data_IF_212302681009
#
_entry.id   IF_212302681009
#
_cell.length_a   1.000
_cell.length_b   1.000
_cell.length_c   1.000
_cell.angle_alpha   90.00
_cell.angle_beta   90.00
_cell.angle_gamma   90.00
#
_symmetry.space_group_name_H-M   'P 1'
#
loop_
_entity.id
_entity.type
_entity.pdbx_description
1 polymer ?
#
# COMPACT_ATOMS: atom_id res chain seq x y z
N UNK A 1 21.02 -28.66 11.10
CA UNK A 1 20.12 -28.25 10.17
C UNK A 1 18.92 -27.78 10.53
N UNK A 2 19.06 -26.72 10.05
CA UNK A 2 18.02 -25.98 10.48
C UNK A 2 16.91 -26.04 9.34
N UNK A 3 15.84 -26.90 9.77
CA UNK A 3 14.53 -27.34 9.02
C UNK A 3 13.44 -25.74 9.17
N UNK A 4 13.84 -25.07 7.52
CA UNK A 4 12.58 -24.42 7.38
C UNK A 4 11.32 -24.91 7.05
N UNK A 5 10.55 -24.57 8.11
CA UNK A 5 9.43 -24.84 8.87
C UNK A 5 8.75 -23.63 8.09
N UNK A 6 8.53 -24.27 6.97
CA UNK A 6 7.19 -23.23 6.08
C UNK A 6 6.13 -23.78 7.22
N UNK A 7 5.72 -22.10 7.57
CA UNK A 7 4.51 -22.43 8.79
C UNK A 7 3.39 -23.58 7.95
N UNK A 8 2.93 -24.34 8.44
CA UNK A 8 1.69 -25.20 8.12
C UNK A 8 0.37 -24.20 8.07
N UNK A 9 -0.50 -24.01 7.37
CA UNK A 9 -1.57 -23.44 7.17
C UNK A 9 -2.35 -22.94 8.72
N UNK A 10 -2.37 -23.85 9.60
CA UNK A 10 -2.38 -23.78 11.00
C UNK A 10 -2.11 -23.04 11.72
N UNK A 11 -0.39 -23.62 11.75
CA UNK A 11 0.43 -22.72 12.77
C UNK A 11 0.83 -21.37 12.64
N UNK A 12 0.05 -20.58 11.21
CA UNK A 12 0.23 -18.95 11.93
C UNK A 12 -0.15 -18.39 12.67
N UNK A 13 -1.41 -18.75 13.04
CA UNK A 13 -1.98 -18.63 13.93
C UNK A 13 -2.05 -18.43 15.43
N UNK A 14 -1.19 -19.28 15.48
CA UNK A 14 -1.09 -19.84 16.75
C UNK A 14 0.12 -18.70 17.82
N UNK A 15 1.13 -18.40 17.67
CA UNK A 15 2.13 -17.66 17.80
C UNK A 15 1.34 -16.37 18.32
N UNK A 16 0.20 -15.98 17.96
CA UNK A 16 -0.10 -14.60 17.99
C UNK A 16 -0.67 -14.43 19.07
N UNK A 17 -1.75 -15.14 19.78
CA UNK A 17 -2.81 -15.55 21.18
C UNK A 17 -1.72 -15.09 22.36
N UNK A 18 -0.20 -15.83 22.38
CA UNK A 18 0.48 -15.66 23.63
C UNK A 18 1.28 -14.36 23.38
N UNK A 19 1.78 -13.29 22.66
CA UNK A 19 2.02 -12.55 22.70
C UNK A 19 1.75 -11.43 23.52
N UNK A 20 2.86 -10.34 24.36
CA UNK A 20 2.37 -9.40 24.54
C UNK A 20 1.68 -8.26 23.75
N UNK A 21 0.43 -7.60 24.58
CA UNK A 21 -0.14 -6.31 24.27
C UNK A 21 -0.04 -5.32 23.54
N UNK A 22 1.74 -5.26 23.67
CA UNK A 22 2.46 -4.12 22.62
C UNK A 22 3.09 -4.78 21.53
N UNK A 23 2.61 -4.60 20.22
CA UNK A 23 2.77 -4.87 18.88
C UNK A 23 4.08 -4.94 18.62
N UNK A 24 4.66 -3.56 18.95
CA UNK A 24 6.04 -3.45 18.71
C UNK A 24 6.86 -4.00 19.54
N UNK A 25 6.66 -4.11 20.85
CA UNK A 25 7.30 -5.50 21.72
C UNK A 25 7.06 -6.35 20.77
N UNK A 26 6.02 -7.13 20.17
CA UNK A 26 5.89 -8.21 19.97
C UNK A 26 7.18 -8.13 18.62
N UNK A 27 6.87 -7.21 17.73
CA UNK A 27 7.70 -6.95 16.46
C UNK A 27 9.19 -7.22 16.46
N UNK A 28 10.09 -6.71 17.60
CA UNK A 28 11.07 -7.15 18.08
C UNK A 28 11.38 -8.06 19.07
N UNK A 29 10.76 -8.69 19.34
CA UNK A 29 11.18 -10.55 19.84
C UNK A 29 10.90 -11.33 18.45
N UNK A 30 10.57 -11.02 17.37
CA UNK A 30 10.23 -11.43 16.15
C UNK A 30 10.86 -10.73 14.42
N UNK A 31 11.85 -10.71 14.56
CA UNK A 31 12.51 -9.99 13.19
C UNK A 31 12.20 -10.32 12.13
N UNK A 32 11.07 -11.52 12.00
CA UNK A 32 10.92 -12.19 10.87
C UNK A 32 9.36 -10.93 10.32
N UNK A 33 8.64 -10.44 11.52
CA UNK A 33 7.69 -9.74 11.32
C UNK A 33 7.59 -8.28 11.20
N UNK A 34 9.22 -8.02 11.33
CA UNK A 34 9.48 -6.48 10.88
C UNK A 34 9.12 -6.15 9.74
N UNK A 35 9.38 -6.76 8.63
CA UNK A 35 8.66 -6.23 7.14
C UNK A 35 7.34 -6.05 6.86
N UNK A 36 6.58 -6.73 7.74
CA UNK A 36 4.84 -7.04 8.03
C UNK A 36 4.74 -5.60 9.01
N UNK A 37 5.24 -5.42 9.59
CA UNK A 37 5.12 -4.12 10.56
C UNK A 37 5.32 -2.89 9.91
N UNK A 38 6.02 -2.62 9.17
CA UNK A 38 6.76 -1.68 8.46
C UNK A 38 5.82 -1.75 7.41
N UNK A 39 5.01 -2.87 6.61
CA UNK A 39 4.01 -2.37 5.69
C UNK A 39 3.15 -1.16 6.18
N UNK A 40 2.31 -2.07 7.60
CA UNK A 40 1.56 -1.28 7.96
C UNK A 40 1.65 0.26 8.72
N UNK A 41 2.56 0.41 9.47
CA UNK A 41 2.74 1.67 10.55
C UNK A 41 3.79 2.51 10.36
N UNK A 42 4.66 1.76 9.56
CA UNK A 42 5.45 2.72 9.20
C UNK A 42 4.98 3.39 7.90
N UNK A 43 4.61 3.01 6.79
CA UNK A 43 4.03 3.57 5.34
C UNK A 43 2.41 4.44 6.31
N UNK A 44 1.69 3.58 7.18
CA UNK A 44 0.44 4.61 7.32
C UNK A 44 0.42 4.81 9.11
N UNK A 45 1.02 5.62 9.82
CA UNK A 45 0.99 5.66 11.23
C UNK A 45 -0.67 6.10 12.05
N UNK A 46 -1.20 6.26 11.07
CA UNK A 46 -2.79 6.79 11.81
C UNK A 46 -3.66 5.47 11.62
N UNK A 47 -3.19 4.41 11.22
CA UNK A 47 -3.40 3.01 11.74
C UNK A 47 -3.36 2.84 12.82
N UNK A 48 -2.55 2.89 13.89
CA UNK A 48 -2.58 2.98 15.23
C UNK A 48 -3.59 2.97 15.88
N UNK A 49 -3.94 4.34 15.40
CA UNK A 49 -5.43 5.32 16.21
C UNK A 49 -6.44 4.45 16.01
N UNK A 50 -6.52 3.26 15.19
CA UNK A 50 -7.86 3.16 14.92
C UNK A 50 -8.09 1.24 15.50
N UNK A 51 -6.95 0.80 16.41
CA UNK A 51 -6.89 -0.10 17.12
C UNK A 51 -5.77 -0.10 18.45
N UNK A 52 -6.79 1.29 19.35
CA UNK A 52 -5.12 1.14 19.87
C UNK A 52 -5.62 -0.03 21.11
N UNK A 53 -4.17 0.11 22.27
CA UNK A 53 -3.31 0.86 22.38
C UNK A 53 -2.09 1.03 21.15
N UNK A 54 -1.64 -0.69 20.53
CA UNK A 54 -1.10 -0.85 19.59
C UNK A 54 -1.38 -1.73 18.63
N UNK A 55 -1.94 -1.16 18.14
CA UNK A 55 -2.09 -2.14 16.88
C UNK A 55 -2.54 -3.59 16.28
N UNK A 56 -1.99 -4.32 17.55
CA UNK A 56 -2.04 -5.30 17.28
C UNK A 56 -3.45 -5.76 16.91
N UNK A 57 -4.59 -6.21 16.66
CA UNK A 57 -5.57 -6.74 16.52
C UNK A 57 -5.42 -6.50 14.88
N UNK A 58 -5.23 -4.61 14.10
CA UNK A 58 -5.03 -4.62 12.56
C UNK A 58 -4.02 -5.60 12.08
N UNK A 59 -2.73 -5.35 13.02
CA UNK A 59 -1.38 -6.50 12.86
C UNK A 59 -1.50 -7.68 12.34
N UNK A 60 -2.24 -8.50 13.70
CA UNK A 60 -2.84 -9.95 13.10
C UNK A 60 -3.74 -10.29 12.23
N UNK A 61 -4.57 -9.14 11.79
CA UNK A 61 -6.09 -9.63 10.97
C UNK A 61 -4.97 -9.33 9.72
N UNK A 62 -3.80 -8.75 9.19
CA UNK A 62 -3.14 -8.07 8.06
C UNK A 62 -2.64 -9.75 8.10
N UNK A 63 -1.58 -10.04 8.78
CA UNK A 63 -0.97 -11.68 8.81
C UNK A 63 -1.51 -12.78 8.40
N UNK A 64 -2.66 -12.63 8.80
CA UNK A 64 -3.79 -13.62 8.26
C UNK A 64 -4.04 -13.52 6.70
N UNK A 65 -4.45 -12.35 6.52
CA UNK A 65 -4.80 -11.95 5.24
C UNK A 65 -3.55 -12.08 3.92
N UNK A 66 -2.24 -11.54 4.70
CA UNK A 66 -1.07 -11.74 3.89
C UNK A 66 -0.62 -13.35 3.41
N UNK A 67 -1.19 -13.94 4.48
CA UNK A 67 -0.41 -15.28 4.22
C UNK A 67 -1.33 -16.44 3.14
N UNK A 68 -2.68 -15.56 3.51
CA UNK A 68 -3.89 -16.91 2.70
C UNK A 68 -3.83 -15.94 1.16
N UNK A 69 -4.04 -14.87 0.91
CA UNK A 69 -3.56 -14.32 -0.14
C UNK A 69 -2.39 -13.89 -0.72
N UNK A 70 -1.27 -14.27 -0.52
CA UNK A 70 0.19 -13.96 -1.12
C UNK A 70 -0.23 -12.80 -2.05
N UNK A 71 -0.27 -11.70 -1.39
CA UNK A 71 -0.39 -10.62 -2.74
C UNK A 71 0.98 -10.28 -2.99
N UNK A 72 0.82 -9.95 -4.49
CA UNK A 72 2.56 -9.77 -5.08
C UNK A 72 3.33 -8.65 -5.01
N UNK A 73 4.30 -9.01 -4.43
CA UNK A 73 5.91 -8.12 -3.67
C UNK A 73 6.04 -7.08 -4.78
N UNK A 74 5.08 -6.80 -5.91
CA UNK A 74 5.88 -5.70 -6.90
C UNK A 74 5.20 -4.34 -5.95
N UNK A 75 5.44 -3.09 -7.03
CA UNK A 75 4.95 -1.73 -6.32
C UNK A 75 3.49 -1.88 -6.00
N UNK A 76 2.58 -2.41 -6.95
CA UNK A 76 1.10 -2.95 -6.40
C UNK A 76 1.53 -3.49 -4.64
N UNK A 77 1.85 -3.75 -4.29
CA UNK A 77 1.49 -4.56 -3.11
C UNK A 77 0.81 -3.36 -1.99
N UNK A 78 1.21 -2.39 -2.09
CA UNK A 78 0.75 -1.47 -1.17
C UNK A 78 -0.71 -0.90 -1.41
N UNK A 79 -1.19 -0.96 -2.81
CA UNK A 79 -2.55 -0.95 -3.26
C UNK A 79 -3.25 -1.97 -2.55
N UNK A 80 -3.03 -3.39 -2.71
CA UNK A 80 -3.60 -4.83 -2.00
C UNK A 80 -4.00 -4.79 -0.68
N UNK A 81 -2.93 -3.90 0.17
CA UNK A 81 -3.08 -3.98 1.58
C UNK A 81 -3.98 -2.79 2.01
N UNK A 82 -4.01 -1.43 1.07
CA UNK A 82 -5.27 -0.95 0.83
C UNK A 82 -6.80 -1.32 0.67
N UNK A 83 -6.74 -2.09 -0.50
CA UNK A 83 -7.88 -2.70 -0.40
C UNK A 83 -8.40 -3.48 0.44
N UNK A 84 -7.70 -4.65 0.88
CA UNK A 84 -7.68 -4.96 2.20
C UNK A 84 -8.52 -4.54 3.25
N UNK A 85 -7.44 -3.29 3.56
CA UNK A 85 -8.25 -2.34 4.83
C UNK A 85 -9.32 -1.99 4.61
N UNK A 86 -10.08 -1.33 3.34
CA UNK A 86 -11.06 -0.78 2.79
C UNK A 86 -12.46 -2.07 2.69
N UNK A 87 -11.83 -3.23 2.42
CA UNK A 87 -12.77 -4.48 3.16
C UNK A 87 -12.97 -4.91 4.03
N UNK A 88 -12.18 -4.32 5.42
CA UNK A 88 -12.01 -4.99 6.73
C UNK A 88 -12.77 -4.22 8.13
N UNK A 89 -12.95 -4.68 8.43
CA UNK A 89 -13.75 -4.46 9.79
C UNK A 89 -13.28 -2.94 10.06
N UNK A 90 -12.06 -2.48 9.98
CA UNK A 90 -11.29 -0.97 10.20
C UNK A 90 -11.62 0.02 9.02
N UNK A 91 -12.09 -0.16 7.81
CA UNK A 91 -13.10 0.54 6.59
C UNK A 91 -13.55 1.39 7.31
N UNK A 92 -14.47 2.32 8.14
CA UNK A 92 -15.12 3.24 8.95
C UNK A 92 -14.24 3.92 9.63
N UNK A 93 -12.62 3.28 10.03
CA UNK A 93 -12.18 4.43 10.43
C UNK A 93 -10.82 5.24 9.38
N UNK A 94 -11.14 4.55 8.21
CA UNK A 94 -9.91 4.93 7.56
C UNK A 94 -10.38 6.29 6.64
N UNK A 95 -9.57 7.39 6.18
CA UNK A 95 -10.14 9.03 5.60
C UNK A 95 -8.68 8.76 4.33
N UNK A 96 -8.78 9.97 4.07
CA UNK A 96 -8.12 10.03 2.21
C UNK A 96 -6.95 10.42 2.97
N UNK A 97 -6.36 10.64 3.97
CA UNK A 97 -4.67 10.65 3.75
C UNK A 97 -4.00 8.89 4.26
N UNK A 98 -4.95 7.94 4.75
CA UNK A 98 -4.82 6.49 5.18
C UNK A 98 -4.07 6.26 3.48
N UNK A 99 -5.54 6.16 2.37
CA UNK A 99 -5.30 5.73 1.30
C UNK A 99 -4.06 6.60 0.86
N UNK A 100 -4.19 7.61 0.79
CA UNK A 100 -2.57 8.96 0.41
C UNK A 100 -1.52 7.94 0.36
N UNK A 101 -1.31 7.70 1.92
CA UNK A 101 0.49 6.94 2.56
C UNK A 101 0.01 5.83 1.94
N UNK A 102 -1.11 4.92 1.35
CA UNK A 102 -0.48 3.35 0.53
C UNK A 102 -0.36 3.68 -0.78
N UNK A 103 -0.84 4.90 -1.65
CA UNK A 103 -0.93 5.25 -2.89
C UNK A 103 0.89 5.87 -3.10
N UNK A 104 1.07 6.61 -1.88
CA UNK A 104 2.72 7.47 -1.49
C UNK A 104 3.48 6.18 -1.53
N UNK A 105 3.38 5.01 -0.85
CA UNK A 105 4.34 4.10 -1.27
C UNK A 105 4.47 3.18 -2.02
N UNK A 106 3.23 2.96 -2.59
CA UNK A 106 3.32 2.15 -4.00
C UNK A 106 4.04 2.72 -5.33
N UNK A 107 3.91 4.43 -5.41
CA UNK A 107 4.52 4.86 -6.10
C UNK A 107 5.84 5.39 -6.18
N UNK A 108 6.25 5.44 -4.63
CA UNK A 108 7.64 5.12 -4.12
C UNK A 108 8.63 4.09 -4.55
N UNK A 109 8.12 2.62 -4.25
CA UNK A 109 8.40 1.23 -4.96
C UNK A 109 8.52 1.62 -6.59
N UNK A 110 7.65 1.90 -6.99
CA UNK A 110 7.37 1.97 -8.71
C UNK A 110 8.87 2.25 -9.19
N UNK A 111 8.47 3.58 -8.38
CA UNK A 111 10.00 4.75 -8.97
C UNK A 111 11.32 3.97 -8.95
N UNK A 112 11.57 3.01 -7.40
CA UNK A 112 12.62 2.38 -7.60
C UNK A 112 12.96 1.24 -8.19
N UNK A 113 11.77 0.75 -8.82
CA UNK A 113 11.74 -0.98 -9.63
C UNK A 113 11.62 -0.86 -11.11
N UNK A 114 10.90 0.46 -11.55
CA UNK A 114 10.87 0.89 -12.77
C UNK A 114 12.17 1.58 -13.86
N UNK A 115 12.03 0.30 -14.73
CA UNK A 115 13.40 0.85 -15.60
C UNK A 115 12.78 1.41 -17.07
N UNK A 116 11.37 1.77 -17.04
CA UNK A 116 10.36 2.34 -18.29
C UNK A 116 11.25 3.77 -18.30
N UNK A 117 11.09 4.27 -19.42
CA UNK A 117 11.33 5.85 -19.31
C UNK A 117 10.54 7.02 -19.51
N UNK A 118 9.55 6.65 -18.38
CA UNK A 118 8.21 7.16 -17.60
C UNK A 118 9.00 8.04 -16.44
N UNK A 119 9.03 9.36 -16.60
CA UNK A 119 9.44 10.31 -15.47
C UNK A 119 8.71 10.29 -14.28
N UNK A 120 7.48 9.68 -14.42
CA UNK A 120 6.30 9.69 -13.23
C UNK A 120 5.64 8.98 -13.23
N UNK A 121 4.12 9.27 -12.38
CA UNK A 121 2.88 8.47 -12.49
C UNK A 121 1.85 8.91 -12.36
N UNK A 122 0.91 9.03 -12.88
CA UNK A 122 -0.29 9.52 -11.97
C UNK A 122 -0.95 8.48 -11.43
N UNK A 123 -1.99 8.31 -10.20
CA UNK A 123 -2.01 7.21 -9.37
C UNK A 123 -3.60 8.13 -8.54
N UNK A 124 -4.63 7.19 -8.68
CA UNK A 124 -6.07 7.58 -8.22
C UNK A 124 -6.83 6.51 -7.69
N UNK A 125 -7.09 6.87 -6.59
CA UNK A 125 -8.47 6.02 -6.50
C UNK A 125 -9.97 6.53 -6.13
N UNK A 126 -10.91 5.83 -6.93
CA UNK A 126 -12.32 6.58 -7.57
C UNK A 126 -11.91 7.74 -8.07
N UNK A 127 -11.26 8.38 -8.41
CA UNK A 127 -11.10 9.60 -9.19
C UNK A 127 -10.98 10.46 -8.04
N UNK A 128 -10.20 9.86 -6.69
CA UNK A 128 -10.27 11.06 -5.26
C UNK A 128 -9.90 10.28 -4.56
N UNK A 129 -8.62 10.42 -3.75
CA UNK A 129 -7.65 11.62 -4.00
C UNK A 129 -6.69 11.31 -5.41
N UNK A 130 -6.24 12.13 -6.00
CA UNK A 130 -5.79 11.83 -7.12
C UNK A 130 -4.27 12.18 -6.84
N UNK A 131 -2.99 11.57 -6.87
CA UNK A 131 -1.82 11.78 -6.71
C UNK A 131 -1.34 11.67 -7.69
N UNK A 132 0.06 12.84 -8.43
CA UNK A 132 0.87 13.00 -9.22
C UNK A 132 2.27 12.88 -8.90
N UNK A 133 3.21 11.99 -9.24
CA UNK A 133 4.02 11.47 -8.49
C UNK A 133 5.32 12.22 -9.98
N UNK A 134 5.68 12.98 -9.94
CA UNK A 134 7.23 13.14 -10.72
C UNK A 134 8.72 13.10 -10.12
N UNK A 135 8.76 11.54 -9.85
CA UNK A 135 9.84 11.65 -9.45
C UNK A 135 10.98 11.33 -9.39
N UNK A 136 10.92 11.05 -11.28
CA UNK A 136 12.35 10.60 -11.66
C UNK A 136 12.70 11.76 -12.15
N UNK A 137 12.18 12.97 -12.49
CA UNK A 137 12.68 14.42 -12.62
C UNK A 137 13.07 15.10 -11.41
N UNK A 138 12.17 15.09 -10.52
CA UNK A 138 12.39 16.11 -9.47
C UNK A 138 12.25 15.37 -7.81
N UNK A 139 13.15 14.36 -7.54
CA UNK A 139 12.72 13.78 -6.65
C UNK A 139 11.64 14.06 -5.30
N UNK A 140 10.53 13.22 -5.18
CA UNK A 140 9.62 14.21 -4.21
C UNK A 140 8.70 15.25 -4.66
N UNK A 141 9.18 15.89 -5.60
CA UNK A 141 7.81 16.78 -6.13
C UNK A 141 6.47 15.98 -6.68
N UNK A 142 5.26 16.76 -6.36
CA UNK A 142 4.24 16.84 -6.51
C UNK A 142 3.96 17.72 -8.04
N UNK A 143 4.03 17.44 -8.94
CA UNK A 143 3.47 18.57 -9.76
C UNK A 143 2.23 18.66 -9.67
N UNK A 144 1.13 19.87 -9.82
CA UNK A 144 -0.10 19.77 -10.28
C UNK A 144 0.40 19.95 -11.65
N UNK A 145 -0.72 18.58 -11.96
CA UNK A 145 -1.59 18.83 -13.28
C UNK A 145 -2.95 18.65 -13.37
N UNK A 146 -3.35 19.47 -13.79
CA UNK A 146 -4.65 20.10 -14.15
C UNK A 146 -5.31 18.76 -14.81
N UNK A 147 -6.31 18.05 -14.41
CA UNK A 147 -7.22 17.18 -14.88
C UNK A 147 -8.20 17.84 -15.61
N UNK A 148 -8.65 17.45 -16.19
CA UNK A 148 -9.93 17.35 -17.00
C UNK A 148 -11.00 16.56 -16.57
N UNK A 149 -12.79 16.58 -16.28
CA UNK A 149 -12.99 15.62 -16.39
C UNK A 149 -13.01 14.40 -16.53
N UNK A 150 -12.89 14.63 -18.43
CA UNK A 150 -12.71 13.63 -18.77
C UNK A 150 -11.73 12.60 -19.00
N UNK A 151 -10.46 13.09 -18.14
CA UNK A 151 -9.44 12.61 -17.95
C UNK A 151 -9.63 11.48 -16.79
N UNK A 152 -10.84 11.39 -15.68
CA UNK A 152 -10.87 10.45 -14.93
C UNK A 152 -11.00 9.20 -15.32
N UNK A 153 -10.44 8.08 -14.48
CA UNK A 153 -10.71 6.76 -15.41
C UNK A 153 -12.18 6.22 -14.79
N UNK A 154 -12.84 5.27 -16.00
CA UNK A 154 -14.47 4.98 -15.79
C UNK A 154 -14.56 4.32 -14.63
N UNK A 155 -15.79 4.40 -14.13
CA UNK A 155 -15.83 3.01 -12.95
C UNK A 155 -16.15 2.22 -13.34
N UNK A 156 -16.12 0.74 -13.10
CA UNK A 156 -15.88 0.49 -11.46
C UNK A 156 -14.20 0.41 -10.73
N UNK A 157 -13.44 1.06 -11.81
CA UNK A 157 -11.71 0.78 -11.13
C UNK A 157 -11.71 1.47 -9.35
N UNK A 158 -11.55 0.90 -9.10
CA UNK A 158 -11.06 1.64 -7.16
C UNK A 158 -9.75 2.31 -7.34
N UNK A 159 -8.51 1.70 -8.03
CA UNK A 159 -7.69 2.04 -8.03
C UNK A 159 -7.12 2.47 -10.09
N UNK A 160 -6.30 3.13 -10.05
CA UNK A 160 -5.99 3.43 -11.73
C UNK A 160 -4.92 4.53 -11.61
N UNK A 161 -3.94 4.26 -12.88
CA UNK A 161 -2.76 4.45 -13.08
C UNK A 161 -2.36 4.80 -14.26
N UNK A 162 -1.37 6.13 -14.44
CA UNK A 162 -1.04 6.11 -15.68
C UNK A 162 0.39 6.71 -15.55
N UNK A 163 1.15 5.84 -16.67
CA UNK A 163 2.68 6.58 -16.51
C UNK A 163 2.50 7.87 -17.14
N UNK A 164 3.59 9.01 -16.66
CA UNK A 164 4.01 9.68 -17.55
C UNK A 164 5.14 10.01 -18.23
N UNK A 165 4.94 10.07 -19.42
CA UNK A 165 5.79 10.26 -20.92
C UNK A 165 5.94 11.25 -21.44
N UNK A 166 7.21 11.49 -21.72
CA UNK A 166 7.28 12.47 -22.87
C UNK A 166 7.88 13.83 -21.69
N UNK A 167 8.01 14.90 -22.45
CA UNK A 167 8.19 16.54 -21.58
C UNK A 167 7.22 16.66 -20.87
N UNK A 168 7.20 17.72 -19.70
CA UNK A 168 6.32 18.72 -18.91
C UNK A 168 5.36 19.23 -19.98
N UNK A 169 4.12 18.70 -19.73
CA UNK A 169 2.95 19.48 -20.64
C UNK A 169 2.35 18.21 -21.46
N UNK A 170 3.17 17.02 -21.54
CA UNK A 170 2.25 15.90 -22.73
C UNK A 170 2.25 14.97 -22.21
N UNK A 171 1.55 14.23 -21.05
CA UNK A 171 2.08 13.14 -19.81
C UNK A 171 0.92 12.59 -20.24
N UNK A 172 -0.38 12.60 -20.21
CA UNK A 172 -1.76 11.74 -19.67
C UNK A 172 -2.28 10.84 -21.07
N UNK A 173 -1.83 9.87 -21.26
CA UNK A 173 -2.56 9.29 -21.93
C UNK A 173 -3.77 8.45 -22.29
N UNK A 174 -3.44 7.47 -21.03
CA UNK A 174 -4.57 6.25 -20.46
C UNK A 174 -4.35 5.87 -19.33
N UNK A 175 -5.44 5.97 -18.76
CA UNK A 175 -5.51 5.04 -17.57
C UNK A 175 -5.76 3.75 -17.64
N UNK A 176 -5.05 3.00 -16.74
CA UNK A 176 -4.35 1.45 -16.50
C UNK A 176 -4.85 1.02 -15.16
N UNK A 177 -5.89 0.14 -15.25
CA UNK A 177 -6.40 -0.47 -14.20
C UNK A 177 -4.95 -1.27 -13.41
N UNK A 178 -5.58 -1.47 -12.14
CA UNK A 178 -4.79 -1.90 -11.55
C UNK A 178 -5.12 -3.15 -10.91
N UNK A 179 -4.06 -4.58 -11.26
CA UNK A 179 -4.63 -6.09 -10.77
C UNK A 179 -5.25 -5.95 -9.71
N UNK A 180 -5.84 -6.80 -9.04
CA UNK A 180 -6.80 -7.57 -7.87
C UNK A 180 -5.76 -8.21 -7.04
#
# INVERSE_FOLDING_TARGET
MNSRIAPGRGDFLLPFPDYPSNARSFVNLDARLLPYWHTLFDVCPGLLKLDPPDGLNIFRSFMVWAYRNHPPLNWTYYLSVCRWLLGSSYQAGLHEEHIESFMTAAAARWMRTDDSQARGMVLTWQGSPMKVFDWKVAPRSESGLELEQEDFPPAPWDFAWCPLTGKAGAGFRRWLPIPA
#
